data_IF_631272711627
#
_entry.id   IF_631272711627
#
_cell.length_a   1.000
_cell.length_b   1.000
_cell.length_c   1.000
_cell.angle_alpha   90.00
_cell.angle_beta   90.00
_cell.angle_gamma   90.00
#
_symmetry.space_group_name_H-M   'P 1'
#
loop_
_entity.id
_entity.type
_entity.pdbx_description
1 polymer ?
#
# COMPACT_ATOMS: atom_id res chain seq x y z
N UNK A 1 25.92 -0.89 11.33
CA UNK A 1 24.19 -0.79 11.13
C UNK A 1 23.50 0.31 11.69
N UNK A 2 23.63 1.01 12.80
CA UNK A 2 23.16 1.99 13.25
C UNK A 2 23.19 2.84 12.01
N UNK A 3 24.06 3.25 11.85
CA UNK A 3 23.77 4.78 10.87
C UNK A 3 22.84 4.63 9.63
N UNK A 4 22.75 3.57 8.80
CA UNK A 4 22.56 3.05 7.72
C UNK A 4 20.93 2.93 8.08
N UNK A 5 20.45 2.62 8.82
CA UNK A 5 18.95 2.05 9.51
C UNK A 5 18.47 3.61 9.56
N UNK A 6 19.19 4.94 10.07
CA UNK A 6 19.04 5.99 10.50
C UNK A 6 19.24 6.79 9.38
N UNK A 7 19.83 6.48 8.18
CA UNK A 7 19.38 6.92 6.98
C UNK A 7 18.55 6.79 6.01
N UNK A 8 18.52 5.38 6.27
CA UNK A 8 17.07 4.58 5.31
C UNK A 8 15.68 5.31 5.77
N UNK A 9 15.43 5.80 7.37
CA UNK A 9 14.29 6.15 7.43
C UNK A 9 14.23 7.74 7.30
N UNK A 10 15.51 8.53 7.28
CA UNK A 10 15.58 9.53 6.82
C UNK A 10 14.98 9.94 5.07
N UNK A 11 15.33 9.21 4.44
CA UNK A 11 15.33 9.07 3.23
C UNK A 11 13.69 8.99 2.76
N UNK A 12 12.81 8.07 3.76
CA UNK A 12 11.75 7.93 3.67
C UNK A 12 11.10 9.14 4.08
N UNK A 13 11.44 9.76 5.04
CA UNK A 13 10.47 10.88 5.31
C UNK A 13 10.54 12.18 4.02
N UNK A 14 10.98 11.90 3.00
CA UNK A 14 10.69 12.69 1.46
C UNK A 14 9.91 12.31 1.02
N UNK A 15 9.56 11.05 1.31
CA UNK A 15 8.20 10.64 0.94
C UNK A 15 6.91 10.28 1.74
N UNK A 16 6.16 11.43 2.09
CA UNK A 16 5.07 11.18 3.69
C UNK A 16 4.12 10.96 3.38
N UNK A 17 3.39 10.33 1.90
CA UNK A 17 2.16 10.27 1.93
C UNK A 17 2.94 8.41 1.88
N UNK A 18 3.52 8.20 1.40
CA UNK A 18 4.08 6.63 1.24
C UNK A 18 4.46 6.09 2.35
N UNK A 19 5.59 6.65 3.37
CA UNK A 19 5.72 6.27 4.35
C UNK A 19 4.83 6.04 5.72
N UNK A 20 3.47 7.40 6.15
CA UNK A 20 2.84 6.98 6.45
C UNK A 20 1.61 6.01 6.51
N UNK A 21 1.33 5.63 4.60
CA UNK A 21 0.53 4.59 4.29
C UNK A 21 1.32 3.20 4.79
N UNK A 22 2.45 3.34 4.65
CA UNK A 22 3.25 1.52 4.54
C UNK A 22 3.52 1.73 6.08
N UNK A 23 3.27 2.21 7.11
CA UNK A 23 3.03 1.98 8.42
C UNK A 23 1.65 1.89 9.16
N UNK A 24 0.39 2.55 8.45
CA UNK A 24 -0.57 2.13 8.68
C UNK A 24 -0.81 0.47 7.97
N UNK A 25 -0.22 0.24 6.51
CA UNK A 25 -0.53 -1.00 6.20
C UNK A 25 0.28 -2.21 7.15
N UNK A 26 1.50 -1.88 7.65
CA UNK A 26 1.99 -2.44 8.09
C UNK A 26 1.31 -3.18 9.66
N UNK A 27 0.53 -2.10 10.14
CA UNK A 27 -0.43 -2.16 11.31
C UNK A 27 -1.27 -3.30 10.95
N UNK A 28 -2.03 -2.90 9.80
CA UNK A 28 -3.15 -3.86 9.67
C UNK A 28 -2.86 -5.08 9.42
N UNK A 29 -1.31 -5.30 8.67
CA UNK A 29 -1.28 -6.38 8.33
C UNK A 29 -1.01 -7.08 9.28
N UNK A 30 -0.14 -6.78 10.51
CA UNK A 30 0.04 -7.23 12.01
C UNK A 30 -0.91 -7.92 12.40
N UNK A 31 -1.96 -7.27 12.37
CA UNK A 31 -3.84 -7.41 13.37
C UNK A 31 -3.86 -8.65 12.26
N UNK A 32 -3.84 -8.73 11.45
CA UNK A 32 -4.68 -9.85 10.40
C UNK A 32 -3.95 -11.10 10.78
N UNK A 33 -2.80 -10.57 10.77
CA UNK A 33 -1.95 -12.61 10.68
C UNK A 33 -2.14 -12.33 12.30
N UNK A 34 -2.15 -12.02 13.33
CA UNK A 34 -2.19 -11.95 14.75
C UNK A 34 -4.10 -12.23 14.84
N UNK A 35 -4.84 -12.13 14.04
CA UNK A 35 -6.14 -12.64 14.20
C UNK A 35 -6.45 -13.98 13.02
N UNK A 36 -5.64 -14.45 12.61
CA UNK A 36 -5.84 -15.57 12.09
C UNK A 36 -5.67 -17.09 12.64
N UNK A 37 -7.02 -17.51 12.59
CA UNK A 37 -7.32 -18.66 13.07
C UNK A 37 -8.38 -18.60 14.54
N UNK A 38 -8.05 -16.91 14.62
CA UNK A 38 -9.05 -17.10 16.13
C UNK A 38 -10.69 -16.31 15.75
N UNK A 39 -11.12 -16.98 16.54
CA UNK A 39 -12.63 -16.21 16.79
C UNK A 39 -12.69 -15.75 18.04
N UNK A 40 -13.82 -14.84 18.08
CA UNK A 40 -14.29 -14.19 19.43
C UNK A 40 -15.30 -15.25 20.47
N UNK A 41 -15.79 -14.65 21.00
CA UNK A 41 -16.72 -15.38 21.98
C UNK A 41 -17.86 -16.09 21.76
N UNK A 42 -18.25 -15.19 20.79
CA UNK A 42 -19.83 -15.77 20.05
C UNK A 42 -19.24 -16.53 18.82
N UNK A 43 -18.11 -16.83 18.27
CA UNK A 43 -17.34 -17.81 17.73
C UNK A 43 -17.24 -17.37 16.33
N UNK A 44 -17.79 -15.93 15.96
CA UNK A 44 -17.40 -15.61 14.89
C UNK A 44 -15.49 -15.05 14.50
N UNK A 45 -15.55 -15.31 12.76
CA UNK A 45 -14.10 -15.05 12.89
C UNK A 45 -13.30 -14.01 12.80
N UNK A 46 -12.31 -13.52 13.51
CA UNK A 46 -11.49 -12.88 13.53
C UNK A 46 -11.10 -12.16 12.32
N UNK A 47 -10.42 -13.55 11.66
CA UNK A 47 -9.07 -12.60 10.35
C UNK A 47 -10.08 -12.35 9.75
N UNK A 48 -11.42 -12.78 8.83
CA UNK A 48 -12.20 -11.77 7.77
C UNK A 48 -12.28 -10.23 7.96
N UNK A 49 -12.35 -10.02 9.39
CA UNK A 49 -12.77 -8.07 9.14
C UNK A 49 -11.06 -7.72 9.41
N UNK A 50 -10.20 -7.99 10.19
CA UNK A 50 -8.69 -7.74 10.08
C UNK A 50 -8.18 -7.86 8.88
N UNK A 51 -8.19 -8.65 8.04
CA UNK A 51 -7.71 -9.17 6.39
C UNK A 51 -8.53 -7.96 5.25
N UNK A 52 -9.95 -7.48 5.53
CA UNK A 52 -10.24 -6.68 4.81
C UNK A 52 -9.62 -5.44 5.31
N UNK A 53 -9.52 -5.05 6.47
CA UNK A 53 -8.77 -3.70 6.75
C UNK A 53 -7.03 -3.82 6.18
N UNK A 54 -6.54 -5.12 6.54
CA UNK A 54 -4.94 -4.80 5.79
C UNK A 54 -5.18 -4.83 4.56
N UNK A 55 -6.02 -5.39 3.92
CA UNK A 55 -6.31 -4.81 1.97
C UNK A 55 -6.92 -3.71 1.68
N UNK A 56 -7.49 -3.04 2.45
CA UNK A 56 -7.74 -1.47 2.34
C UNK A 56 -6.51 -0.70 2.89
N UNK A 57 -6.03 -0.54 3.40
CA UNK A 57 -4.04 -0.03 4.21
C UNK A 57 -3.31 -0.65 2.75
N UNK A 58 -3.58 -1.42 2.30
CA UNK A 58 -2.79 -2.00 1.31
C UNK A 58 -2.95 -1.20 -0.29
N UNK A 59 -4.57 -1.18 -0.26
CA UNK A 59 -4.88 0.33 -1.16
C UNK A 59 -4.34 1.62 -0.96
N UNK A 60 -4.71 2.12 0.26
CA UNK A 60 -4.18 3.54 0.55
C UNK A 60 -2.58 3.75 0.35
N UNK A 61 -2.21 2.59 0.03
CA UNK A 61 -0.60 2.63 0.12
C UNK A 61 -0.05 2.42 -1.36
N UNK A 62 -0.84 1.86 -2.00
CA UNK A 62 -0.19 1.54 -3.13
C UNK A 62 -1.10 3.29 -4.31
N UNK A 63 -2.59 4.01 -3.71
CA UNK A 63 -2.61 5.50 -3.84
C UNK A 63 -1.53 6.24 -3.49
N UNK A 64 -0.68 6.24 -2.44
CA UNK A 64 0.43 7.09 -2.02
C UNK A 64 1.81 7.10 -3.10
N UNK A 65 1.79 5.50 -3.49
CA UNK A 65 2.95 5.39 -4.76
C UNK A 65 2.56 6.41 -5.72
N UNK A 66 1.36 5.95 -6.36
CA UNK A 66 0.71 7.06 -7.34
C UNK A 66 0.69 8.62 -7.13
N UNK A 67 0.69 9.02 -5.80
CA UNK A 67 0.08 10.94 -4.99
C UNK A 67 1.83 11.03 -5.20
N UNK A 68 2.71 10.38 -4.86
CA UNK A 68 4.09 10.99 -4.32
C UNK A 68 5.28 10.76 -5.85
N UNK A 69 4.38 10.11 -7.18
CA UNK A 69 4.81 10.28 -8.48
C UNK A 69 5.82 8.79 -8.54
N UNK A 70 5.77 8.25 -7.52
CA UNK A 70 7.03 6.65 -7.68
C UNK A 70 6.28 5.44 -8.64
N UNK A 71 4.78 5.55 -8.70
CA UNK A 71 3.97 4.52 -9.46
C UNK A 71 3.61 5.40 -10.93
N UNK A 72 3.18 4.92 -12.10
CA UNK A 72 2.38 5.86 -12.96
C UNK A 72 1.48 5.03 -13.46
N UNK A 73 -0.05 5.49 -14.01
CA UNK A 73 -1.03 5.03 -14.17
C UNK A 73 -0.62 4.29 -15.67
N UNK A 74 0.42 4.16 -17.19
CA UNK A 74 0.53 3.36 -17.92
C UNK A 74 1.19 2.44 -17.43
N UNK A 75 1.97 2.44 -16.42
CA UNK A 75 3.26 1.65 -16.29
C UNK A 75 2.09 -0.19 -16.08
N UNK A 76 1.25 -0.41 -16.00
CA UNK A 76 0.40 -1.56 -15.59
C UNK A 76 1.10 -2.30 -14.46
N UNK A 77 0.16 -3.17 -14.26
CA UNK A 77 -0.05 -3.56 -12.80
C UNK A 77 1.40 -4.41 -11.96
N UNK A 78 2.15 -5.05 -12.71
CA UNK A 78 3.90 -5.52 -12.46
C UNK A 78 4.22 -4.40 -12.31
N UNK A 79 4.61 -3.13 -12.47
CA UNK A 79 4.95 -2.48 -12.40
C UNK A 79 4.95 -1.42 -11.22
N UNK A 80 3.57 -1.44 -10.78
CA UNK A 80 3.01 -0.70 -9.82
C UNK A 80 3.89 -1.85 -8.55
N UNK A 81 3.64 -3.21 -8.80
CA UNK A 81 3.50 -4.18 -8.02
C UNK A 81 5.40 -4.14 -7.42
N UNK A 82 5.78 -4.07 -8.58
CA UNK A 82 7.75 -3.95 -8.35
C UNK A 82 8.04 -2.44 -7.76
N UNK A 83 7.31 -1.44 -7.99
CA UNK A 83 7.85 0.02 -7.18
C UNK A 83 6.80 -0.60 -5.46
N UNK A 84 5.69 -1.09 -5.36
CA UNK A 84 5.57 -1.40 -4.15
C UNK A 84 6.48 -2.79 -3.41
N UNK A 85 6.72 -3.48 -4.40
CA UNK A 85 7.98 -4.57 -3.48
C UNK A 85 8.94 -3.78 -2.98
N UNK A 86 10.08 -2.84 -4.01
CA UNK A 86 11.03 -2.45 -3.88
C UNK A 86 11.14 -1.29 -2.78
N UNK A 87 10.03 -0.75 -2.20
CA UNK A 87 9.56 0.73 -1.39
C UNK A 87 9.62 -0.20 0.27
N UNK A 88 9.09 -1.57 -0.07
CA UNK A 88 8.83 -2.52 1.16
C UNK A 88 9.84 -3.04 1.65
N UNK A 89 10.89 -3.32 0.66
CA UNK A 89 12.11 -3.64 0.58
C UNK A 89 12.86 -3.11 1.80
N UNK A 90 12.86 -2.08 1.46
CA UNK A 90 13.38 -0.71 2.06
C UNK A 90 13.06 -0.36 3.58
N UNK A 91 11.49 -0.76 3.39
CA UNK A 91 11.01 -0.59 4.46
C UNK A 91 11.31 -1.35 5.77
N UNK A 92 11.23 -3.01 5.54
CA UNK A 92 11.43 -3.82 6.31
C UNK A 92 13.06 -3.86 6.67
N UNK A 93 14.23 -3.16 5.33
CA UNK A 93 15.51 -2.99 6.48
C UNK A 93 15.34 -2.01 7.60
N UNK A 94 14.96 -0.84 7.28
CA UNK A 94 14.52 0.59 8.32
C UNK A 94 13.72 0.25 9.56
N UNK A 95 12.67 -1.07 9.53
CA UNK A 95 12.03 -1.38 10.25
C UNK A 95 11.73 -2.51 10.54
N UNK A 96 12.89 -3.26 11.19
CA UNK A 96 12.18 -4.47 10.83
C UNK A 96 11.72 -5.91 12.07
N UNK A 97 11.30 -5.11 12.97
CA UNK A 97 10.42 -5.36 14.26
C UNK A 97 9.05 -5.56 13.73
N UNK A 98 8.99 -5.80 12.55
CA UNK A 98 7.49 -6.22 12.00
C UNK A 98 6.85 -7.22 11.48
N UNK A 99 7.81 -8.18 11.96
CA UNK A 99 7.27 -9.78 11.86
C UNK A 99 6.40 -10.35 11.30
N UNK A 100 5.18 -10.29 12.03
CA UNK A 100 3.30 -10.97 11.32
C UNK A 100 3.66 -10.18 10.00
N UNK A 101 4.15 -8.71 10.19
CA UNK A 101 3.31 -7.80 9.20
C UNK A 101 3.88 -8.66 7.60
N UNK A 102 5.10 -9.13 8.13
CA UNK A 102 6.17 -9.29 6.60
C UNK A 102 5.75 -10.90 6.72
N UNK A 103 5.40 -11.41 7.66
CA UNK A 103 4.26 -12.88 6.83
C UNK A 103 3.18 -12.56 6.27
N UNK A 104 2.42 -11.79 6.49
CA UNK A 104 1.33 -11.79 5.63
C UNK A 104 1.79 -10.83 4.74
N UNK A 105 2.89 -10.01 4.24
CA UNK A 105 3.24 -9.57 3.09
C UNK A 105 3.18 -10.22 2.06
N UNK A 106 4.34 -11.53 2.44
CA UNK A 106 4.73 -12.59 1.81
C UNK A 106 3.94 -13.76 0.91
N UNK A 107 2.73 -13.56 1.87
CA UNK A 107 1.31 -14.48 1.64
C UNK A 107 0.90 -13.51 0.17
N UNK A 108 0.76 -12.43 0.58
CA UNK A 108 -0.09 -11.32 -0.03
C UNK A 108 1.00 -11.24 -1.21
N UNK A 109 2.21 -11.13 -1.33
CA UNK A 109 2.78 -10.88 -2.59
C UNK A 109 3.25 -12.22 -3.77
N UNK A 110 2.97 -13.37 -3.22
CA UNK A 110 2.56 -14.69 -3.90
C UNK A 110 1.81 -14.75 -5.39
N UNK A 111 2.31 -14.96 -6.26
CA UNK A 111 1.71 -14.92 -7.42
C UNK A 111 0.62 -15.44 -7.66
N UNK A 112 -0.43 -16.11 -7.33
CA UNK A 112 -1.68 -16.95 -7.30
C UNK A 112 -2.77 -15.60 -6.68
N UNK A 113 -2.28 -14.67 -5.84
CA UNK A 113 -3.05 -13.11 -5.73
C UNK A 113 -2.65 -11.83 -6.57
N UNK A 114 -1.97 -12.30 -7.89
CA UNK A 114 -2.29 -11.27 -9.04
C UNK A 114 -3.40 -10.58 -9.75
N UNK A 115 -5.04 -11.47 -8.98
CA UNK A 115 -6.23 -10.61 -9.38
C UNK A 115 -6.32 -9.83 -8.44
N UNK A 116 -6.00 -9.99 -7.08
CA UNK A 116 -6.35 -8.87 -5.80
C UNK A 116 -5.34 -8.06 -6.25
N UNK A 117 -4.22 -8.21 -6.75
CA UNK A 117 -3.07 -6.72 -7.23
C UNK A 117 -3.75 -5.93 -8.01
N UNK A 118 -4.50 -6.59 -8.55
CA UNK A 118 -4.50 -6.26 -9.99
C UNK A 118 -6.12 -5.06 -9.42
N UNK A 119 -7.37 -5.89 -8.52
CA UNK A 119 -8.23 -5.40 -8.30
C UNK A 119 -7.93 -4.08 -7.39
N UNK A 120 -6.91 -4.15 -6.32
CA UNK A 120 -6.45 -3.36 -5.38
C UNK A 120 -5.99 -1.88 -6.52
N UNK A 121 -5.28 -1.91 -7.15
CA UNK A 121 -4.43 -1.13 -8.22
C UNK A 121 -5.73 -0.41 -8.82
N UNK A 122 -6.57 -1.03 -9.38
CA UNK A 122 -7.70 -0.98 -10.37
C UNK A 122 -8.24 1.05 -9.88
N UNK A 123 -8.73 0.51 -8.55
CA UNK A 123 -9.43 1.26 -7.66
C UNK A 123 -8.90 2.44 -7.37
N UNK A 124 -7.10 2.67 -8.04
CA UNK A 124 -6.93 4.34 -8.09
C UNK A 124 -6.33 4.95 -9.53
N UNK A 125 -6.12 3.93 -10.30
CA UNK A 125 -5.58 3.92 -11.66
C UNK A 125 -6.69 5.05 -12.01
N UNK A 126 -8.47 4.74 -11.77
CA UNK A 126 -9.16 5.72 -12.61
C UNK A 126 -9.02 6.80 -11.75
N UNK A 127 -9.02 6.74 -10.40
CA UNK A 127 -8.82 8.34 -10.06
C UNK A 127 -7.52 9.10 -10.55
N UNK A 128 -6.71 8.68 -10.54
CA UNK A 128 -5.17 9.06 -11.25
C UNK A 128 -5.38 9.41 -12.59
N UNK A 129 -6.00 8.95 -13.25
CA UNK A 129 -6.17 8.86 -14.60
C UNK A 129 -7.48 10.05 -14.90
N UNK A 130 -8.44 10.25 -14.33
CA UNK A 130 -9.20 11.66 -14.15
C UNK A 130 -8.34 12.77 -13.52
N UNK A 131 -7.72 12.91 -12.71
CA UNK A 131 -6.47 13.84 -12.25
C UNK A 131 -5.78 14.20 -13.32
N UNK A 132 -5.08 13.72 -14.85
CA UNK A 132 -3.74 13.60 -15.36
C UNK A 132 -4.76 14.16 -16.64
N UNK A 133 -6.30 14.02 -17.05
CA UNK A 133 -6.59 14.92 -17.71
C UNK A 133 -6.42 16.21 -17.42
N UNK A 134 -6.14 17.43 -18.89
CA UNK A 134 -6.19 18.67 -18.47
C UNK A 134 -7.19 19.36 -18.29
N UNK A 135 -7.12 20.05 -17.30
CA UNK A 135 -8.37 20.95 -16.46
C UNK A 135 -9.42 21.34 -17.65
N UNK A 136 -10.26 21.44 -17.67
CA UNK A 136 -11.40 21.84 -18.66
C UNK A 136 -11.87 23.34 -18.12
N UNK A 137 -10.88 24.07 -18.46
CA UNK A 137 -10.86 25.53 -17.83
C UNK A 137 -12.66 26.03 -18.75
N UNK A 138 -13.40 25.93 -18.01
CA UNK A 138 -14.67 26.57 -18.72
C UNK A 138 -13.73 27.96 -19.17
N UNK A 139 -14.79 28.15 -19.61
CA UNK A 139 -14.58 29.61 -20.65
C UNK A 139 -15.31 30.12 -20.45
N UNK A 140 -15.08 31.38 -19.52
CA UNK A 140 -16.52 32.14 -19.28
C UNK A 140 -16.64 32.82 -20.51
N UNK A 141 -17.53 32.83 -20.80
CA UNK A 141 -18.66 33.70 -22.25
C UNK A 141 -18.55 34.75 -21.60
N UNK A 142 -17.53 35.69 -22.18
CA UNK A 142 -18.05 37.31 -22.13
C UNK A 142 -19.00 37.38 -22.80
N UNK A 143 -19.95 38.51 -21.91
CA UNK A 143 -21.24 38.68 -23.08
C UNK A 143 -20.77 39.88 -23.63
#
# INVERSE_FOLDING_TARGET
MSSEIFQLRRSMETLPACLNAAQNMVMAMADAENARGKRSFFGADKYIPAYKKALEKTSDFIGALYSEGLAATPQGDEAVMKVFREFMDLFKTAYPNWQDAYSFMERFLDQQNSALHSELISKHRSWNEYLSLPAITRSKKQN
#
